data_IF_706363566521
#
_entry.id   IF_706363566521
#
_cell.length_a   1.000
_cell.length_b   1.000
_cell.length_c   1.000
_cell.angle_alpha   90.00
_cell.angle_beta   90.00
_cell.angle_gamma   90.00
#
_symmetry.space_group_name_H-M   'P 1'
#
loop_
_entity.id
_entity.type
_entity.pdbx_description
1 polymer ?
#
# COMPACT_ATOMS: atom_id res chain seq x y z
N UNK A 1 6.22 -9.79 11.61
CA UNK A 1 7.41 -10.21 10.70
C UNK A 1 8.17 -8.99 9.93
N UNK A 2 7.85 -8.42 9.83
CA UNK A 2 8.82 -6.66 9.42
C UNK A 2 10.21 -6.45 10.46
N UNK A 3 9.26 -6.25 11.90
CA UNK A 3 9.73 -5.84 12.71
C UNK A 3 10.96 -6.39 13.31
N UNK A 4 10.15 -8.31 13.41
CA UNK A 4 11.13 -9.51 13.86
C UNK A 4 12.50 -9.15 12.88
N UNK A 5 12.36 -9.48 11.59
CA UNK A 5 13.23 -9.04 10.43
C UNK A 5 13.83 -7.67 9.99
N UNK A 6 13.41 -6.44 10.65
CA UNK A 6 14.47 -5.42 10.40
C UNK A 6 15.28 -5.51 11.85
N UNK A 7 14.56 -6.17 12.90
CA UNK A 7 15.73 -6.48 14.17
C UNK A 7 16.75 -7.25 14.30
N UNK A 8 16.49 -8.29 13.19
CA UNK A 8 18.13 -9.02 12.38
C UNK A 8 18.84 -8.08 12.22
N UNK A 9 18.56 -7.02 11.84
CA UNK A 9 19.64 -5.94 11.23
C UNK A 9 20.48 -4.67 11.55
N UNK A 10 19.78 -5.16 13.42
CA UNK A 10 19.93 -3.94 14.07
C UNK A 10 19.26 -2.83 13.46
N UNK A 11 17.89 -2.45 12.66
CA UNK A 11 17.18 -1.48 12.63
C UNK A 11 15.61 -1.76 13.26
N UNK A 12 14.94 -0.38 13.22
CA UNK A 12 13.70 -0.52 13.89
C UNK A 12 12.80 -0.16 12.39
N UNK A 13 11.71 -0.91 12.22
CA UNK A 13 10.32 -0.88 11.56
C UNK A 13 9.88 -0.06 11.59
N UNK A 14 8.92 1.05 11.16
CA UNK A 14 8.48 2.05 11.03
C UNK A 14 6.62 1.53 10.65
N UNK A 15 6.06 1.77 11.16
CA UNK A 15 4.16 0.91 10.09
C UNK A 15 4.14 2.11 9.58
N UNK A 16 3.69 1.52 8.23
CA UNK A 16 3.37 2.65 7.22
C UNK A 16 1.76 3.50 7.33
N UNK A 17 1.65 4.53 6.98
CA UNK A 17 0.41 5.12 7.62
C UNK A 17 -0.44 4.55 6.27
N UNK A 18 -1.98 3.99 6.97
CA UNK A 18 -2.68 3.56 5.86
C UNK A 18 -3.79 4.71 5.69
N UNK A 19 -4.47 4.76 4.79
CA UNK A 19 -5.02 5.70 4.18
C UNK A 19 -6.19 5.15 3.27
N UNK A 20 -7.59 4.98 3.55
CA UNK A 20 -8.36 4.28 2.38
C UNK A 20 -9.26 5.46 2.21
N UNK A 21 -9.44 5.44 0.84
CA UNK A 21 -10.17 6.67 0.05
C UNK A 21 -11.14 6.39 -1.08
N UNK A 22 -12.08 6.55 -1.43
CA UNK A 22 -13.26 6.86 -2.51
C UNK A 22 -12.94 8.08 -3.25
N UNK A 23 -12.73 7.69 -4.95
CA UNK A 23 -12.94 9.32 -5.50
C UNK A 23 -11.74 10.44 -5.66
N UNK A 24 -11.40 10.57 -4.76
CA UNK A 24 -10.45 11.21 -4.73
C UNK A 24 -9.38 11.62 -3.15
N UNK A 25 -8.20 11.29 -3.06
CA UNK A 25 -7.33 11.76 -1.86
C UNK A 25 -6.40 12.88 -2.24
N UNK A 26 -5.42 13.57 -0.77
CA UNK A 26 -4.78 14.45 -1.00
C UNK A 26 -3.03 13.49 -0.46
N UNK A 27 -2.60 12.99 -1.41
CA UNK A 27 -1.05 12.85 -0.73
C UNK A 27 0.00 13.79 -0.94
N UNK A 28 1.07 13.81 -0.23
CA UNK A 28 2.36 14.14 -0.18
C UNK A 28 2.91 13.93 -1.90
N UNK A 29 2.55 12.88 -2.64
CA UNK A 29 3.33 12.79 -3.99
C UNK A 29 2.05 13.19 -4.91
N UNK A 30 1.07 13.82 -4.66
CA UNK A 30 -0.21 14.32 -5.49
C UNK A 30 -1.37 14.39 -5.06
N UNK A 31 -2.33 14.38 -6.39
CA UNK A 31 -3.46 13.84 -6.21
C UNK A 31 -4.24 12.61 -6.38
N UNK A 32 -4.33 11.73 -5.74
CA UNK A 32 -4.67 10.48 -6.02
C UNK A 32 -6.34 10.26 -6.41
N UNK A 33 -6.62 9.51 -7.40
CA UNK A 33 -8.12 9.40 -7.55
C UNK A 33 -8.74 8.23 -8.01
N UNK A 34 -9.41 7.80 -7.98
CA UNK A 34 -10.25 6.53 -8.30
C UNK A 34 -10.02 5.71 -9.33
N UNK A 35 -9.80 4.81 -9.44
CA UNK A 35 -9.21 4.18 -10.20
C UNK A 35 -7.67 4.28 -10.55
N UNK A 36 -6.91 4.86 -9.87
CA UNK A 36 -5.57 4.78 -10.20
C UNK A 36 -4.79 3.43 -9.60
N UNK A 37 -5.61 2.72 -8.76
CA UNK A 37 -5.42 1.89 -7.93
C UNK A 37 -4.71 2.02 -6.72
N UNK A 38 -3.90 1.43 -5.61
CA UNK A 38 -3.59 1.65 -4.49
C UNK A 38 -1.97 1.71 -4.80
N UNK A 39 -1.69 2.61 -4.03
CA UNK A 39 0.06 3.28 -4.41
C UNK A 39 0.49 3.19 -2.93
N UNK A 40 2.02 3.59 -2.72
CA UNK A 40 2.79 3.77 -1.53
C UNK A 40 3.28 5.05 -2.07
N UNK A 41 2.95 6.70 -1.17
CA UNK A 41 3.75 7.67 -1.07
C UNK A 41 4.82 7.61 -0.13
N UNK A 42 6.57 7.69 -0.96
CA UNK A 42 7.52 7.82 -0.49
C UNK A 42 7.86 8.54 0.82
N UNK A 43 6.86 10.38 0.32
CA UNK A 43 7.21 11.43 0.60
C UNK A 43 6.03 11.89 2.25
N UNK A 44 5.25 10.72 2.44
CA UNK A 44 4.55 10.93 3.31
C UNK A 44 4.48 9.49 4.38
N UNK A 45 5.08 8.77 3.28
CA UNK A 45 5.44 7.26 3.88
C UNK A 45 3.76 6.49 4.70
N UNK A 46 2.60 6.57 3.42
CA UNK A 46 1.73 6.22 3.41
C UNK A 46 0.99 5.66 2.49
N UNK A 47 0.44 3.91 2.74
CA UNK A 47 -0.11 3.40 1.56
C UNK A 47 -1.34 3.92 1.78
N UNK A 48 -2.16 4.08 0.42
CA UNK A 48 -3.29 4.63 -0.55
C UNK A 48 -3.81 3.36 -0.97
N UNK A 49 -5.38 3.41 -0.01
CA UNK A 49 -5.94 1.91 -0.80
C UNK A 49 -7.67 3.40 -1.21
N UNK A 50 -7.74 3.18 -3.28
CA UNK A 50 -9.16 3.20 -3.35
C UNK A 50 -9.80 1.64 -3.17
N UNK A 51 -11.23 2.00 -1.74
CA UNK A 51 -12.11 0.97 -1.72
C UNK A 51 -12.64 0.68 -3.08
N UNK A 52 -13.14 1.58 -3.70
CA UNK A 52 -13.91 0.94 -5.32
C UNK A 52 -12.71 -0.17 -5.59
N UNK A 53 -11.80 0.28 -5.51
CA UNK A 53 -10.68 -1.22 -6.60
C UNK A 53 -10.64 -2.71 -5.96
N UNK A 54 -11.25 -2.47 -4.98
CA UNK A 54 -11.71 -3.46 -4.07
C UNK A 54 -12.80 -4.55 -4.77
N UNK A 55 -13.79 -3.88 -5.15
CA UNK A 55 -15.22 -3.79 -6.14
C UNK A 55 -14.56 -4.60 -7.14
N UNK A 56 -13.63 -3.41 -7.82
CA UNK A 56 -13.55 -4.09 -9.29
C UNK A 56 -12.56 -5.38 -9.36
N UNK A 57 -11.46 -5.69 -8.58
CA UNK A 57 -10.66 -6.72 -8.70
C UNK A 57 -12.06 -8.17 -8.42
N UNK A 58 -12.83 -8.03 -7.61
CA UNK A 58 -14.07 -9.01 -7.20
C UNK A 58 -15.13 -9.11 -8.53
N UNK A 59 -15.09 -7.86 -8.79
CA UNK A 59 -16.24 -8.20 -10.03
C UNK A 59 -15.72 -8.36 -11.51
N UNK A 60 -14.56 -7.94 -11.72
CA UNK A 60 -13.74 -7.89 -13.22
C UNK A 60 -13.33 -9.28 -13.50
N UNK A 61 -12.30 -10.25 -12.63
CA UNK A 61 -11.62 -10.90 -12.69
C UNK A 61 -11.73 -12.62 -12.06
N UNK A 62 -12.81 -12.47 -11.86
CA UNK A 62 -13.55 -13.90 -10.93
C UNK A 62 -12.59 -15.07 -10.03
N UNK A 63 -11.49 -13.91 -9.71
CA UNK A 63 -10.65 -14.71 -8.86
C UNK A 63 -10.67 -13.98 -7.52
N UNK A 64 -10.26 -15.15 -6.67
CA UNK A 64 -10.14 -14.40 -5.08
C UNK A 64 -9.81 -13.16 -4.77
N UNK A 65 -10.92 -12.32 -4.44
CA UNK A 65 -10.37 -10.80 -3.61
C UNK A 65 -10.20 -10.61 -3.08
N UNK A 66 -9.90 -11.57 -2.28
CA UNK A 66 -8.68 -11.25 -1.19
C UNK A 66 -7.29 -11.59 -1.09
N UNK A 67 -7.15 -12.66 -1.96
CA UNK A 67 -6.07 -12.88 -2.45
C UNK A 67 -5.20 -11.86 -3.52
N UNK A 68 -6.15 -11.21 -4.26
CA UNK A 68 -5.27 -9.89 -5.02
C UNK A 68 -5.23 -9.23 -4.45
N UNK A 69 -6.27 -8.75 -3.66
CA UNK A 69 -5.80 -7.66 -2.62
C UNK A 69 -5.23 -7.89 -1.27
N UNK A 70 -4.78 -9.15 -1.01
CA UNK A 70 -3.73 -9.17 0.00
C UNK A 70 -2.01 -9.02 -1.11
N UNK A 71 -2.19 -9.46 -2.33
CA UNK A 71 -1.06 -9.34 -3.04
C UNK A 71 -0.84 -7.46 -3.52
N UNK A 72 -1.31 -6.78 -3.99
CA UNK A 72 -1.83 -5.46 -4.04
C UNK A 72 -1.04 -4.94 -2.64
N UNK A 73 -1.59 -5.31 -1.43
CA UNK A 73 -1.43 -4.75 -0.23
C UNK A 73 0.19 -4.57 0.22
N UNK A 74 0.52 -6.10 -0.08
CA UNK A 74 1.88 -6.76 0.17
C UNK A 74 3.09 -6.19 -0.62
N UNK A 75 2.03 -5.97 -1.78
CA UNK A 75 3.42 -4.73 -3.00
C UNK A 75 3.41 -3.45 -2.74
N UNK A 76 2.42 -2.76 -2.09
CA UNK A 76 2.67 -1.39 -1.66
C UNK A 76 3.87 -1.39 -0.18
N UNK A 77 3.23 -2.48 0.57
CA UNK A 77 4.44 -2.54 1.54
C UNK A 77 5.31 -3.01 1.62
N UNK A 78 6.10 -3.42 0.39
CA UNK A 78 6.85 -3.85 0.02
C UNK A 78 7.69 -2.17 -0.40
N UNK A 79 7.26 -1.46 -1.31
CA UNK A 79 7.77 -0.34 -1.17
C UNK A 79 7.99 0.64 -0.10
N UNK A 80 7.44 0.81 0.90
CA UNK A 80 7.47 1.16 2.33
C UNK A 80 8.76 0.79 2.63
N UNK A 81 9.04 -0.93 3.06
CA UNK A 81 9.91 -1.66 3.79
C UNK A 81 11.09 -1.13 2.75
N UNK A 82 11.38 -1.29 1.34
CA UNK A 82 12.54 -0.60 0.57
C UNK A 82 12.58 0.86 0.92
N UNK A 83 11.87 2.17 1.08
CA UNK A 83 12.10 3.19 1.54
C UNK A 83 12.62 3.31 3.37
N UNK A 84 12.10 2.54 3.51
CA UNK A 84 13.05 2.41 5.11
C UNK A 84 14.29 1.74 4.97
N UNK A 85 14.45 1.02 3.74
CA UNK A 85 16.19 0.85 3.63
C UNK A 85 17.01 2.01 2.96
N UNK A 86 16.29 2.48 2.74
CA UNK A 86 17.10 3.43 1.44
C UNK A 86 17.26 3.05 0.42
N UNK A 87 16.69 2.60 -0.48
CA UNK A 87 17.01 2.13 -1.62
C UNK A 87 15.84 2.86 -2.61
#
# INVERSE_FOLDING_TARGET
MWHEKFSEYNLSYNEPQMTLYTGSTKSACGIAQSGMGPFYCPLDQAVYIDVSFYDELKNTFGAGGDFAFAYVLAHEVGHHVQNELEF
#
